data_IF_035781541816
#
_entry.id   IF_035781541816
#
_cell.length_a   1.000
_cell.length_b   1.000
_cell.length_c   1.000
_cell.angle_alpha   90.00
_cell.angle_beta   90.00
_cell.angle_gamma   90.00
#
_symmetry.space_group_name_H-M   'P 1'
#
loop_
_entity.id
_entity.type
_entity.pdbx_description
1 polymer ?
#
# COMPACT_ATOMS: atom_id res chain seq x y z
N UNK A 1 0.99 41.74 27.52
CA UNK A 1 1.64 41.14 26.31
C UNK A 1 0.87 40.10 25.69
N UNK A 2 0.13 40.56 24.85
CA UNK A 2 -1.19 39.52 23.89
C UNK A 2 -0.13 38.45 23.21
N UNK A 3 0.19 37.42 23.41
CA UNK A 3 1.10 36.52 22.49
C UNK A 3 0.01 36.47 21.33
N UNK A 4 -0.03 36.77 20.09
CA UNK A 4 -0.87 36.24 19.21
C UNK A 4 -0.68 34.63 18.72
N UNK A 5 -1.28 33.75 19.50
CA UNK A 5 -1.54 32.14 18.82
C UNK A 5 -1.86 32.18 17.26
N UNK A 6 -1.00 32.58 16.46
CA UNK A 6 -1.16 32.12 15.60
C UNK A 6 -1.93 30.81 15.36
N UNK A 7 -2.95 30.96 14.87
CA UNK A 7 -3.61 29.50 15.11
C UNK A 7 -3.29 28.64 13.65
N UNK A 8 -2.58 27.54 13.96
CA UNK A 8 -2.11 26.51 13.00
C UNK A 8 -3.51 26.22 12.01
N UNK A 9 -3.04 26.12 10.68
CA UNK A 9 -3.63 26.11 9.74
C UNK A 9 -3.92 24.76 9.59
N UNK A 10 -5.11 23.66 9.99
CA UNK A 10 -5.56 22.85 9.44
C UNK A 10 -5.91 22.42 8.14
N UNK A 11 -5.75 21.48 6.99
CA UNK A 11 -6.16 21.07 6.37
C UNK A 11 -6.55 19.58 6.33
N UNK A 12 -7.95 19.25 5.96
CA UNK A 12 -8.43 18.03 5.86
C UNK A 12 -8.11 17.83 4.25
N UNK A 13 -7.44 16.46 3.67
CA UNK A 13 -8.23 15.95 3.03
C UNK A 13 -8.60 14.53 2.87
N UNK A 14 -9.46 14.39 1.36
CA UNK A 14 -10.13 13.36 1.75
C UNK A 14 -10.45 12.58 0.15
N UNK A 15 -10.18 11.37 0.21
CA UNK A 15 -10.45 10.32 -1.12
C UNK A 15 -11.99 9.42 -0.52
N UNK A 16 -12.77 9.96 -1.57
CA UNK A 16 -14.46 8.94 -1.45
C UNK A 16 -15.08 8.62 -2.49
N UNK A 17 -15.46 8.46 -2.67
CA UNK A 17 -16.83 7.86 -3.27
C UNK A 17 -16.67 6.97 -5.08
N UNK A 18 -15.48 5.95 -4.82
CA UNK A 18 -14.96 4.63 -5.47
C UNK A 18 -14.40 3.94 -4.69
N UNK A 19 -13.40 3.65 -3.96
CA UNK A 19 -13.10 2.50 -3.10
C UNK A 19 -12.29 3.38 -2.29
N UNK A 20 -11.77 2.62 -1.04
CA UNK A 20 -10.31 2.88 -0.19
C UNK A 20 -10.66 4.44 0.40
N UNK A 21 -12.35 4.79 0.53
CA UNK A 21 -11.64 6.45 1.18
C UNK A 21 -11.23 6.32 2.59
N UNK A 22 -10.54 7.28 2.79
CA UNK A 22 -9.65 7.67 3.58
C UNK A 22 -9.60 9.42 4.15
N UNK A 23 -9.01 9.96 5.06
CA UNK A 23 -8.64 11.14 5.34
C UNK A 23 -7.52 11.31 5.92
N UNK A 24 -6.54 12.41 5.63
CA UNK A 24 -5.69 12.95 5.69
C UNK A 24 -5.78 14.26 6.56
N UNK A 25 -5.45 14.83 7.50
CA UNK A 25 -5.21 16.15 8.65
C UNK A 25 -3.88 16.48 8.50
N UNK A 26 -3.55 17.60 8.04
CA UNK A 26 -2.44 18.47 8.00
C UNK A 26 -2.28 19.83 9.02
N UNK A 27 -1.48 19.90 10.04
CA UNK A 27 -1.40 20.91 10.74
C UNK A 27 -0.04 21.53 10.20
N UNK A 28 -0.16 22.66 8.89
CA UNK A 28 1.32 23.20 9.02
C UNK A 28 1.93 22.41 7.80
N UNK A 29 3.04 21.76 7.81
CA UNK A 29 3.71 20.60 7.02
C UNK A 29 3.55 19.83 7.93
N UNK A 30 2.90 19.15 9.24
CA UNK A 30 2.94 18.05 10.03
C UNK A 30 1.28 17.72 9.67
N UNK A 31 1.57 15.88 9.82
CA UNK A 31 0.77 15.13 9.12
C UNK A 31 0.44 14.75 10.71
N UNK A 32 -1.01 15.15 11.18
CA UNK A 32 -1.44 14.65 12.47
C UNK A 32 -2.04 13.53 12.53
N UNK A 33 -2.69 13.10 11.40
CA UNK A 33 -3.57 11.43 11.53
C UNK A 33 -3.56 11.63 9.87
N UNK A 34 -3.70 10.14 9.54
CA UNK A 34 -4.08 9.63 8.44
C UNK A 34 -4.51 8.45 8.52
N UNK A 35 -6.13 8.15 7.93
CA UNK A 35 -6.44 6.40 8.16
C UNK A 35 -7.80 6.27 7.11
N UNK A 36 -7.40 5.13 6.99
CA UNK A 36 -8.67 4.33 5.81
C UNK A 36 -10.05 4.50 6.70
N UNK A 37 -11.43 5.05 5.59
CA UNK A 37 -12.73 4.12 6.39
C UNK A 37 -13.10 3.04 6.75
N UNK A 38 -12.45 1.98 6.06
CA UNK A 38 -12.46 0.54 6.24
C UNK A 38 -12.18 0.04 7.25
N UNK A 39 -11.09 0.85 8.51
CA UNK A 39 -11.04 0.44 9.44
C UNK A 39 -12.21 0.87 10.48
N UNK A 40 -12.63 1.84 10.35
CA UNK A 40 -13.58 2.31 10.98
C UNK A 40 -15.36 1.60 11.09
N UNK A 41 -15.39 1.23 9.21
CA UNK A 41 -16.78 1.13 9.20
C UNK A 41 -16.45 -0.67 9.73
N UNK A 42 -15.71 -1.54 9.57
CA UNK A 42 -15.69 -2.68 9.18
C UNK A 42 -15.99 -2.94 7.88
N UNK A 43 -15.88 -2.08 6.69
CA UNK A 43 -16.47 -2.70 5.56
C UNK A 43 -15.47 -2.62 4.68
N UNK A 44 -14.87 -3.78 4.38
CA UNK A 44 -13.54 -3.69 3.59
C UNK A 44 -13.85 -2.52 2.16
N UNK A 45 -12.85 -2.22 1.85
CA UNK A 45 -12.47 -1.12 0.47
C UNK A 45 -13.83 -0.43 0.55
N UNK A 46 -14.46 -0.15 1.59
CA UNK A 46 -15.57 1.10 2.09
C UNK A 46 -15.39 2.73 1.27
N UNK A 47 -16.29 2.81 0.60
CA UNK A 47 -15.69 4.29 -0.55
C UNK A 47 -16.39 5.52 -0.18
N UNK A 48 -16.78 5.12 1.67
CA UNK A 48 -17.27 6.31 2.17
C UNK A 48 -16.71 6.64 3.42
N UNK A 49 -16.49 7.99 4.24
CA UNK A 49 -15.85 8.44 5.31
C UNK A 49 -16.80 8.03 6.27
N UNK A 50 -16.17 7.10 7.26
CA UNK A 50 -17.01 6.86 8.54
C UNK A 50 -17.27 8.14 9.18
N UNK A 51 -18.10 7.75 9.79
CA UNK A 51 -18.61 9.37 10.77
C UNK A 51 -17.86 9.31 11.84
N UNK A 52 -16.95 8.64 12.47
CA UNK A 52 -16.48 8.52 13.79
C UNK A 52 -14.71 8.68 13.59
N UNK A 53 -14.69 8.78 12.15
CA UNK A 53 -13.46 9.19 11.44
C UNK A 53 -12.53 10.79 11.94
N UNK A 54 -11.52 11.00 12.10
CA UNK A 54 -11.45 12.45 12.48
C UNK A 54 -11.44 13.17 10.92
N UNK A 55 -12.25 14.49 11.35
CA UNK A 55 -12.75 15.18 10.15
C UNK A 55 -12.49 17.12 10.37
N UNK A 56 -11.86 17.24 11.61
CA UNK A 56 -12.24 18.65 11.84
C UNK A 56 -10.89 19.33 11.45
N UNK A 57 -11.26 20.48 10.89
CA UNK A 57 -10.18 21.37 10.01
C UNK A 57 -11.00 22.78 9.48
N UNK A 58 -10.25 23.42 8.89
CA UNK A 58 -10.17 24.90 8.10
C UNK A 58 -10.60 24.84 7.12
N UNK A 59 -9.75 24.31 6.22
CA UNK A 59 -9.73 23.67 4.90
C UNK A 59 -10.07 22.13 4.33
N UNK A 60 -10.74 21.86 3.25
CA UNK A 60 -11.33 20.67 3.07
C UNK A 60 -11.03 20.56 1.31
N UNK A 61 -10.25 19.53 1.32
CA UNK A 61 -9.25 19.21 -0.42
C UNK A 61 -10.00 17.69 -0.58
N UNK A 62 -10.49 17.74 -1.89
CA UNK A 62 -11.22 16.24 -2.58
C UNK A 62 -9.77 15.78 -3.32
N UNK A 63 -9.63 14.97 -3.72
CA UNK A 63 -8.48 14.19 -4.32
C UNK A 63 -8.81 13.69 -5.65
N UNK A 64 -9.97 13.97 -6.11
CA UNK A 64 -10.10 13.78 -7.65
C UNK A 64 -11.01 15.51 -8.14
N UNK A 65 -11.58 15.30 -9.69
CA UNK A 65 -12.21 16.23 -10.22
C UNK A 65 -13.45 15.67 -10.62
N UNK A 66 -15.02 15.84 -9.63
CA UNK A 66 -16.25 15.58 -9.61
C UNK A 66 -16.72 14.91 -11.23
N UNK A 67 -16.41 16.46 -11.69
CA UNK A 67 -17.02 17.00 -13.22
C UNK A 67 -16.59 15.86 -13.89
N UNK A 68 -15.35 15.33 -14.44
CA UNK A 68 -14.39 14.84 -15.08
C UNK A 68 -14.72 13.46 -14.43
N UNK A 69 -15.36 12.55 -13.46
CA UNK A 69 -15.26 11.41 -12.74
C UNK A 69 -16.79 11.10 -13.28
N UNK A 70 -17.78 12.17 -12.94
CA UNK A 70 -18.88 12.33 -13.66
C UNK A 70 -19.08 12.22 -14.88
N UNK A 71 -18.48 12.87 -15.66
CA UNK A 71 -18.18 12.51 -17.64
C UNK A 71 -18.29 11.17 -18.30
N UNK A 72 -17.21 10.86 -17.33
CA UNK A 72 -16.89 9.61 -17.48
C UNK A 72 -17.47 8.03 -16.86
N UNK A 73 -18.33 8.46 -15.81
CA UNK A 73 -19.40 7.67 -15.59
C UNK A 73 -20.76 7.46 -16.34
N UNK A 74 -20.84 8.77 -16.59
CA UNK A 74 -22.24 9.01 -18.13
C UNK A 74 -21.54 8.53 -19.16
N UNK A 75 -20.55 8.17 -19.71
CA UNK A 75 -20.09 7.81 -20.95
C UNK A 75 -20.15 6.15 -20.82
N UNK A 76 -19.56 5.53 -19.63
CA UNK A 76 -19.50 4.21 -19.25
C UNK A 76 -21.09 3.58 -19.04
N UNK A 77 -22.07 4.42 -19.11
CA UNK A 77 -23.44 3.96 -18.60
C UNK A 77 -23.73 4.01 -17.16
N UNK A 78 -23.16 4.55 -16.33
CA UNK A 78 -23.08 4.45 -15.15
C UNK A 78 -23.79 5.58 -14.18
N UNK A 79 -24.02 5.61 -13.29
CA UNK A 79 -25.00 6.51 -12.57
C UNK A 79 -24.22 7.64 -11.84
N UNK A 80 -24.21 8.55 -12.10
CA UNK A 80 -23.27 10.03 -11.30
C UNK A 80 -23.54 10.14 -9.97
N UNK A 81 -21.94 10.29 -9.22
CA UNK A 81 -22.12 9.75 -7.47
C UNK A 81 -21.54 11.35 -7.29
N UNK A 82 -23.02 12.28 -6.27
CA UNK A 82 -22.85 13.47 -6.02
C UNK A 82 -21.67 13.51 -4.80
N UNK A 83 -21.14 14.73 -4.74
CA UNK A 83 -20.36 14.46 -3.74
C UNK A 83 -21.10 14.83 -2.19
N UNK A 84 -20.91 14.23 -1.52
CA UNK A 84 -21.43 13.86 0.07
C UNK A 84 -20.90 15.40 1.15
N UNK A 85 -19.97 15.94 0.69
CA UNK A 85 -19.14 16.72 1.40
C UNK A 85 -19.22 18.22 1.16
N UNK A 86 -18.78 19.62 1.20
CA UNK A 86 -18.45 20.34 0.83
C UNK A 86 -17.12 20.82 0.88
N UNK A 87 -16.43 21.02 -0.20
CA UNK A 87 -14.67 20.92 -0.39
C UNK A 87 -14.32 22.58 -0.95
N UNK A 88 -13.07 22.98 -0.51
CA UNK A 88 -12.79 24.62 -0.60
C UNK A 88 -11.79 24.12 -2.15
N UNK A 89 -11.13 22.85 -2.18
CA UNK A 89 -10.60 22.70 -3.28
C UNK A 89 -10.57 21.16 -3.56
N UNK A 90 -10.54 20.98 -5.04
CA UNK A 90 -10.25 20.01 -5.76
C UNK A 90 -9.36 19.43 -6.80
N UNK A 91 -8.81 18.55 -6.81
CA UNK A 91 -7.79 18.21 -7.76
C UNK A 91 -8.07 17.43 -8.76
N UNK A 92 -7.26 17.00 -9.60
CA UNK A 92 -7.05 15.60 -10.69
C UNK A 92 -6.51 14.44 -9.63
N UNK A 93 -7.24 13.68 -10.23
CA UNK A 93 -7.07 12.24 -9.65
C UNK A 93 -5.46 11.97 -9.54
N UNK A 94 -4.68 11.80 -10.31
CA UNK A 94 -3.47 11.30 -11.06
C UNK A 94 -2.54 12.33 -10.12
N UNK A 95 -3.02 14.02 -10.24
CA UNK A 95 -2.11 15.20 -9.62
C UNK A 95 -2.23 14.98 -7.88
N UNK A 96 -3.20 14.07 -7.25
CA UNK A 96 -3.23 14.06 -5.72
C UNK A 96 -2.32 12.46 -5.24
N UNK A 97 -2.55 11.39 -6.47
CA UNK A 97 -1.40 10.64 -6.36
C UNK A 97 0.22 11.32 -6.30
N UNK A 98 0.11 11.84 -7.53
CA UNK A 98 1.92 13.03 -7.50
C UNK A 98 2.30 13.34 -6.50
N UNK A 99 1.68 14.18 -5.92
CA UNK A 99 1.53 14.99 -4.89
C UNK A 99 1.67 14.09 -3.38
N UNK A 100 0.94 13.26 -3.71
CA UNK A 100 1.38 12.09 -2.22
C UNK A 100 2.68 11.81 -2.06
N UNK A 101 2.72 11.41 -3.35
CA UNK A 101 4.89 10.54 -3.45
C UNK A 101 5.82 11.22 -3.18
N UNK A 102 5.29 12.83 -3.79
CA UNK A 102 6.27 14.04 -3.92
C UNK A 102 7.03 15.12 -2.73
N UNK A 103 5.42 14.92 -2.03
CA UNK A 103 5.71 15.79 -0.59
C UNK A 103 6.29 14.95 0.43
N UNK A 104 5.70 13.38 0.12
CA UNK A 104 6.71 12.81 1.39
C UNK A 104 7.90 12.27 1.58
N UNK A 105 8.50 12.82 0.29
CA UNK A 105 9.42 12.08 -0.52
C UNK A 105 10.82 12.74 0.23
N UNK A 106 11.83 12.15 0.15
CA UNK A 106 13.11 12.54 0.71
C UNK A 106 13.48 13.48 -0.67
N UNK A 107 13.00 13.52 -1.99
CA UNK A 107 13.46 14.25 -2.90
C UNK A 107 13.09 15.57 -3.55
N UNK A 108 13.70 16.21 -3.49
CA UNK A 108 13.93 18.16 -4.10
C UNK A 108 13.63 18.07 -5.73
N UNK A 109 14.21 17.00 -6.07
CA UNK A 109 13.98 17.26 -7.78
C UNK A 109 14.11 15.52 -8.21
N UNK A 110 13.05 15.18 -8.92
CA UNK A 110 12.81 13.88 -9.56
C UNK A 110 11.64 13.97 -10.37
N UNK A 111 11.41 12.25 -10.82
CA UNK A 111 10.24 12.24 -11.59
C UNK A 111 9.56 11.58 -10.88
N UNK A 112 8.35 11.61 -11.50
CA UNK A 112 7.04 11.06 -10.20
C UNK A 112 5.79 10.28 -11.52
N UNK A 113 6.19 8.64 -11.48
CA UNK A 113 5.41 8.17 -12.18
C UNK A 113 4.11 7.40 -11.35
N UNK A 114 3.12 7.64 -12.18
CA UNK A 114 1.89 7.52 -11.63
C UNK A 114 1.01 6.48 -12.31
N UNK A 115 0.59 5.01 -12.22
CA UNK A 115 0.17 3.89 -13.00
C UNK A 115 -0.96 3.28 -12.33
N UNK A 116 -1.95 3.47 -12.45
CA UNK A 116 -3.30 3.66 -11.89
C UNK A 116 -3.99 2.46 -12.89
N UNK A 117 -5.10 1.99 -12.34
CA UNK A 117 -6.43 1.44 -13.09
C UNK A 117 -6.93 2.61 -14.21
N UNK A 118 -7.49 3.97 -13.56
CA UNK A 118 -7.95 4.59 -13.87
C UNK A 118 -8.48 5.85 -12.94
N UNK A 119 -7.61 6.89 -13.05
CA UNK A 119 -8.11 8.15 -12.53
C UNK A 119 -8.78 9.45 -13.16
N UNK A 120 -10.12 9.28 -13.21
CA UNK A 120 -11.53 10.21 -14.37
C UNK A 120 -10.62 9.64 -16.05
N UNK A 121 -9.79 10.39 -16.35
CA UNK A 121 -9.39 9.69 -18.16
C UNK A 121 -8.30 9.54 -17.79
N UNK A 122 -7.26 9.78 -17.18
CA UNK A 122 -5.62 9.35 -17.09
C UNK A 122 -5.55 7.91 -16.55
N UNK A 123 -4.99 7.01 -17.20
CA UNK A 123 -4.60 5.88 -16.56
C UNK A 123 -3.00 5.80 -16.39
N UNK A 124 -1.89 6.34 -16.70
CA UNK A 124 -0.69 6.82 -16.37
C UNK A 124 -0.25 7.88 -16.50
N UNK A 125 0.76 8.77 -15.82
CA UNK A 125 1.02 9.91 -15.85
C UNK A 125 2.36 9.86 -15.51
N UNK A 126 3.30 10.61 -15.97
CA UNK A 126 4.49 11.15 -15.68
C UNK A 126 4.40 12.75 -15.47
N UNK A 127 5.44 12.57 -14.20
CA UNK A 127 5.36 14.68 -13.76
C UNK A 127 7.15 14.31 -13.15
N UNK A 128 6.85 15.63 -13.45
CA UNK A 128 8.19 16.62 -12.92
C UNK A 128 8.14 17.36 -11.82
N UNK A 129 9.13 17.05 -10.70
CA UNK A 129 9.17 18.16 -9.47
C UNK A 129 10.02 19.20 -9.73
N UNK A 130 9.60 20.71 -9.73
CA UNK A 130 10.57 21.51 -9.61
C UNK A 130 10.22 23.02 -8.40
N UNK A 131 11.21 23.63 -8.39
CA UNK A 131 11.36 24.79 -7.69
C UNK A 131 10.72 26.16 -8.15
N UNK A 132 9.85 26.69 -7.32
CA UNK A 132 9.07 27.85 -7.53
C UNK A 132 9.13 28.80 -6.61
N UNK A 133 9.92 29.53 -6.13
CA UNK A 133 10.45 30.83 -5.21
C UNK A 133 10.61 29.51 -4.04
N UNK A 134 9.71 29.22 -3.05
CA UNK A 134 9.67 28.81 -1.63
C UNK A 134 8.55 27.86 -2.30
N UNK A 135 8.11 27.61 -3.20
CA UNK A 135 7.42 26.32 -3.08
C UNK A 135 7.63 25.18 -4.20
N UNK A 136 7.74 24.15 -3.79
CA UNK A 136 8.03 22.75 -4.02
C UNK A 136 7.00 22.44 -5.12
N UNK A 137 6.88 22.34 -6.56
CA UNK A 137 5.90 22.17 -7.57
C UNK A 137 5.92 20.75 -8.22
N UNK A 138 4.88 20.62 -9.08
CA UNK A 138 4.79 19.18 -9.53
C UNK A 138 4.32 19.52 -10.72
N UNK A 139 4.92 19.33 -11.83
CA UNK A 139 4.43 19.48 -13.25
C UNK A 139 3.98 18.19 -14.20
N UNK A 140 2.86 18.43 -14.80
CA UNK A 140 2.84 16.67 -15.48
C UNK A 140 3.23 16.90 -16.95
N UNK A 141 3.80 16.07 -16.81
CA UNK A 141 5.29 16.04 -18.41
C UNK A 141 4.26 15.35 -19.32
N UNK A 142 3.46 14.28 -19.30
CA UNK A 142 2.99 12.97 -20.35
C UNK A 142 1.94 12.02 -19.80
N UNK A 143 0.76 12.09 -20.35
CA UNK A 143 -0.07 11.16 -19.60
C UNK A 143 -0.61 10.07 -20.61
N UNK A 144 -1.16 8.93 -20.53
CA UNK A 144 -2.01 8.19 -21.36
C UNK A 144 -3.83 8.13 -20.39
N UNK A 145 -4.46 7.66 -21.78
CA UNK A 145 -5.86 7.70 -21.26
C UNK A 145 -6.11 6.43 -21.65
N UNK A 146 -7.66 6.36 -20.78
CA UNK A 146 -7.86 4.84 -21.09
C UNK A 146 -8.54 4.86 -22.79
N UNK A 147 -8.62 4.11 -23.47
CA UNK A 147 -8.68 2.51 -22.91
C UNK A 147 -7.41 2.03 -22.18
N UNK A 148 -6.15 2.23 -23.31
CA UNK A 148 -4.93 2.35 -22.53
C UNK A 148 -4.95 2.23 -21.25
N UNK A 149 -4.25 1.00 -20.44
CA UNK A 149 -4.43 0.98 -19.34
C UNK A 149 -4.06 -0.35 -18.54
N UNK A 150 -2.76 -0.15 -17.79
CA UNK A 150 -1.84 -1.62 -17.40
C UNK A 150 -2.85 -2.32 -16.00
N UNK A 151 -3.50 -1.14 -15.10
CA UNK A 151 -4.31 -1.43 -14.39
C UNK A 151 -5.64 -2.55 -14.51
N UNK A 152 -6.10 -1.68 -15.57
CA UNK A 152 -7.37 -2.51 -16.00
C UNK A 152 -6.93 -3.64 -16.77
N UNK A 153 -5.84 -3.85 -17.42
CA UNK A 153 -5.74 -5.16 -17.94
C UNK A 153 -5.19 -6.00 -16.96
N UNK A 154 -4.13 -5.49 -16.04
CA UNK A 154 -4.37 -6.44 -14.76
C UNK A 154 -5.10 -7.02 -14.30
N UNK A 155 -6.62 -6.17 -13.80
CA UNK A 155 -8.00 -6.61 -13.01
C UNK A 155 -8.71 -7.58 -14.20
N UNK A 156 -8.42 -7.31 -15.49
CA UNK A 156 -9.02 -8.09 -16.09
C UNK A 156 -8.66 -9.44 -16.39
N UNK A 157 -7.35 -9.70 -16.47
CA UNK A 157 -6.23 -11.03 -16.24
C UNK A 157 -6.87 -11.49 -14.71
N UNK A 158 -6.93 -10.74 -13.41
CA UNK A 158 -7.56 -10.95 -12.09
C UNK A 158 -8.88 -11.70 -12.66
N UNK A 159 -9.85 -11.32 -13.11
CA UNK A 159 -11.28 -11.75 -13.17
C UNK A 159 -11.15 -12.91 -14.22
N UNK A 160 -10.05 -12.92 -15.30
CA UNK A 160 -10.57 -13.97 -15.93
C UNK A 160 -9.76 -15.37 -15.32
N UNK A 161 -8.91 -15.41 -14.69
CA UNK A 161 -8.43 -16.76 -13.82
C UNK A 161 -9.35 -16.68 -12.60
N UNK A 162 -10.53 -16.20 -12.02
CA UNK A 162 -11.42 -16.61 -11.15
C UNK A 162 -11.28 -16.15 -9.85
N UNK A 163 -11.00 -14.12 -10.00
CA UNK A 163 -10.61 -13.88 -9.10
C UNK A 163 -11.29 -13.07 -9.01
N UNK A 164 -11.55 -11.64 -7.78
CA UNK A 164 -11.96 -10.40 -7.67
C UNK A 164 -11.57 -9.20 -8.33
N UNK A 165 -11.94 -8.91 -9.46
CA UNK A 165 -11.18 -7.60 -9.80
C UNK A 165 -11.02 -6.55 -9.06
N UNK A 166 -9.87 -5.97 -9.26
CA UNK A 166 -9.67 -4.39 -8.58
C UNK A 166 -9.63 -4.79 -6.79
N UNK A 167 -9.26 -5.76 -6.47
CA UNK A 167 -9.04 -6.92 -4.82
C UNK A 167 -8.35 -7.50 -5.03
N UNK A 168 -8.28 -8.19 -5.51
CA UNK A 168 -7.51 -9.63 -5.81
C UNK A 168 -5.81 -9.49 -6.72
N UNK A 169 -5.93 -8.45 -7.46
CA UNK A 169 -4.36 -8.64 -7.54
C UNK A 169 -2.97 -9.31 -7.41
N UNK A 170 -3.35 -8.86 -6.43
CA UNK A 170 -1.86 -8.94 -5.00
C UNK A 170 -1.77 -10.91 -5.40
N UNK A 171 -2.60 -11.81 -5.46
CA UNK A 171 -3.11 -13.26 -5.51
C UNK A 171 -2.39 -13.22 -6.85
N UNK A 172 -3.58 -12.35 -7.73
CA UNK A 172 -3.06 -12.89 -9.56
C UNK A 172 -1.24 -12.70 -8.93
N UNK A 173 -0.18 -11.87 -8.70
CA UNK A 173 1.15 -11.24 -8.56
C UNK A 173 1.61 -12.97 -7.75
N UNK A 174 1.27 -13.23 -6.76
CA UNK A 174 1.39 -14.26 -6.20
C UNK A 174 1.70 -15.56 -7.08
N UNK A 175 0.45 -15.60 -8.03
CA UNK A 175 0.26 -17.21 -8.73
C UNK A 175 1.59 -16.73 -9.77
N UNK A 176 1.64 -15.98 -10.16
CA UNK A 176 2.51 -15.72 -11.25
C UNK A 176 3.96 -16.71 -10.97
N UNK A 177 4.28 -16.70 -10.16
CA UNK A 177 5.77 -17.95 -9.82
C UNK A 177 5.05 -19.04 -9.82
N UNK A 178 4.05 -19.51 -9.96
CA UNK A 178 3.99 -21.04 -10.54
C UNK A 178 3.46 -20.95 -11.99
N UNK A 179 3.46 -20.22 -13.01
CA UNK A 179 3.09 -20.22 -13.97
C UNK A 179 4.91 -19.89 -15.06
N UNK A 180 4.34 -19.77 -16.39
CA UNK A 180 5.28 -19.70 -16.97
C UNK A 180 4.54 -18.38 -17.95
N UNK A 181 5.42 -17.28 -18.47
CA UNK A 181 4.86 -15.98 -19.56
C UNK A 181 4.54 -16.60 -20.66
N UNK A 182 3.31 -17.53 -21.12
CA UNK A 182 3.28 -18.55 -22.47
C UNK A 182 2.22 -17.33 -23.74
N UNK A 183 1.48 -16.23 -22.81
CA UNK A 183 0.53 -15.50 -23.58
C UNK A 183 1.20 -14.24 -23.88
N UNK A 184 1.26 -13.75 -25.32
CA UNK A 184 0.96 -12.18 -25.91
C UNK A 184 -0.45 -11.40 -25.31
N UNK A 185 -0.77 -10.59 -24.38
CA UNK A 185 -1.55 -9.94 -23.81
C UNK A 185 -1.37 -8.22 -24.49
N UNK A 186 -0.45 -8.26 -24.94
CA UNK A 186 -0.11 -6.60 -25.31
C UNK A 186 -1.43 -6.01 -26.42
N UNK A 187 -2.22 -7.05 -27.19
CA UNK A 187 -3.85 -6.79 -27.86
C UNK A 187 -4.71 -6.11 -26.99
N UNK A 188 -4.28 -6.42 -25.72
CA UNK A 188 -5.54 -6.33 -24.57
C UNK A 188 -5.31 -4.63 -24.24
N UNK A 189 -4.47 -4.30 -24.54
CA UNK A 189 -4.23 -3.06 -23.94
C UNK A 189 -4.65 -1.44 -24.14
N UNK A 190 -5.42 -1.47 -25.38
CA UNK A 190 -6.46 -0.75 -25.99
C UNK A 190 -7.51 -1.34 -26.44
N UNK A 191 -7.93 -1.98 -25.29
CA UNK A 191 -9.34 -2.63 -24.96
C UNK A 191 -10.17 -2.26 -23.90
N UNK A 192 -11.76 -2.18 -24.09
CA UNK A 192 -12.29 -1.92 -22.57
C UNK A 192 -12.42 -2.77 -21.63
N UNK A 193 -11.30 -3.12 -20.68
CA UNK A 193 -10.80 -3.97 -19.91
C UNK A 193 -11.66 -3.65 -18.58
N UNK A 194 -12.06 -2.98 -18.46
CA UNK A 194 -12.99 -2.80 -17.17
C UNK A 194 -14.40 -3.34 -17.33
N UNK A 195 -14.70 -4.25 -18.20
CA UNK A 195 -16.04 -4.87 -17.83
C UNK A 195 -15.21 -6.47 -18.30
N UNK A 196 -14.02 -6.50 -18.36
CA UNK A 196 -13.06 -7.92 -17.96
C UNK A 196 -12.72 -8.27 -19.58
N UNK A 197 -11.81 -9.36 -20.36
CA UNK A 197 -11.23 -9.53 -21.08
C UNK A 197 -12.17 -10.89 -21.58
N UNK A 198 -12.84 -11.47 -21.09
CA UNK A 198 -14.13 -12.74 -21.60
C UNK A 198 -12.68 -14.00 -21.55
N UNK A 199 -13.55 -15.15 -22.05
CA UNK A 199 -12.61 -15.76 -22.25
C UNK A 199 -11.78 -16.58 -23.03
N UNK A 200 -10.76 -15.32 -22.87
CA UNK A 200 -9.32 -15.75 -24.14
C UNK A 200 -8.81 -16.96 -23.70
N UNK A 201 -8.15 -17.35 -24.14
CA UNK A 201 -7.09 -18.47 -24.16
C UNK A 201 -8.13 -19.40 -23.48
N UNK A 202 -8.65 -19.68 -23.68
CA UNK A 202 -9.97 -21.27 -22.59
C UNK A 202 -8.73 -22.15 -22.35
N UNK A 203 -7.95 -22.68 -23.04
CA UNK A 203 -7.16 -23.73 -22.42
C UNK A 203 -6.09 -23.65 -21.91
N UNK A 204 -5.76 -22.27 -21.01
CA UNK A 204 -4.68 -21.78 -20.13
C UNK A 204 -5.12 -21.99 -19.22
N UNK A 205 -3.94 -22.33 -18.38
CA UNK A 205 -3.79 -22.45 -16.94
C UNK A 205 -3.73 -20.94 -16.33
N UNK A 206 -4.63 -20.89 -14.62
CA UNK A 206 -4.69 -19.98 -14.24
C UNK A 206 -2.85 -19.29 -14.11
N UNK A 207 -1.60 -20.20 -13.62
CA UNK A 207 -0.52 -20.09 -13.67
C UNK A 207 -0.06 -18.71 -15.03
N UNK A 208 -0.04 -19.13 -16.14
CA UNK A 208 0.60 -19.27 -16.82
C UNK A 208 -0.08 -17.77 -16.98
N UNK A 209 -1.52 -17.85 -17.32
CA UNK A 209 -2.16 -16.12 -17.24
C UNK A 209 -1.38 -15.22 -16.55
N UNK A 210 -1.83 -15.47 -15.44
CA UNK A 210 -0.87 -14.68 -14.12
C UNK A 210 0.37 -14.41 -14.36
N UNK A 211 1.03 -15.44 -14.81
CA UNK A 211 2.77 -15.29 -15.33
C UNK A 211 3.10 -14.32 -16.48
N UNK A 212 2.22 -14.40 -17.79
CA UNK A 212 2.28 -13.38 -18.66
C UNK A 212 1.49 -11.96 -18.79
N UNK A 213 0.42 -11.79 -18.05
CA UNK A 213 0.44 -10.48 -17.29
C UNK A 213 1.66 -9.75 -16.33
N UNK A 214 2.10 -10.39 -15.45
CA UNK A 214 3.53 -9.79 -15.04
C UNK A 214 4.17 -9.59 -15.60
N UNK A 215 4.92 -10.71 -16.61
CA UNK A 215 5.80 -10.09 -17.63
C UNK A 215 5.30 -9.10 -18.52
N UNK A 216 4.09 -9.06 -19.26
CA UNK A 216 3.80 -7.63 -19.90
C UNK A 216 4.04 -6.60 -18.98
N UNK A 217 3.46 -6.65 -17.86
CA UNK A 217 3.33 -5.36 -16.49
C UNK A 217 4.82 -4.83 -16.71
N UNK A 218 5.52 -6.09 -15.91
CA UNK A 218 6.96 -5.52 -15.72
C UNK A 218 7.52 -4.96 -17.17
N UNK A 219 7.58 -5.82 -18.42
CA UNK A 219 8.31 -4.49 -19.51
C UNK A 219 7.69 -3.36 -19.89
N UNK A 220 6.19 -3.58 -19.91
CA UNK A 220 5.76 -1.89 -19.59
C UNK A 220 6.24 -1.07 -18.35
N UNK A 221 6.01 -1.38 -16.97
CA UNK A 221 6.86 -0.60 -16.12
C UNK A 221 8.20 -0.08 -16.71
N UNK A 222 9.44 -0.76 -16.78
CA UNK A 222 10.28 -0.70 -17.65
C UNK A 222 10.69 0.44 -18.48
N UNK A 223 9.39 0.35 -19.24
CA UNK A 223 9.72 1.31 -21.13
C UNK A 223 9.61 2.92 -20.63
N UNK A 224 8.35 3.25 -19.04
CA UNK A 224 8.22 3.84 -18.65
C UNK A 224 9.34 4.51 -17.80
N UNK A 225 9.83 3.73 -16.62
CA UNK A 225 10.92 3.89 -16.54
C UNK A 225 11.54 4.44 -17.16
N UNK A 226 12.27 4.16 -18.30
CA UNK A 226 13.11 4.99 -19.24
C UNK A 226 12.93 5.89 -19.59
N UNK A 227 11.54 6.28 -19.70
CA UNK A 227 11.32 7.54 -19.78
C UNK A 227 11.53 8.62 -18.91
N UNK A 228 11.38 8.47 -17.50
CA UNK A 228 11.95 9.64 -16.80
C UNK A 228 13.05 9.24 -16.23
N UNK A 229 14.30 10.24 -17.02
CA UNK A 229 15.42 10.77 -17.06
C UNK A 229 16.29 10.71 -15.59
N UNK A 230 15.27 11.54 -14.33
CA UNK A 230 15.72 11.70 -12.90
C UNK A 230 16.50 10.21 -12.62
N UNK A 231 17.46 10.84 -12.01
CA UNK A 231 17.71 9.26 -10.75
C UNK A 231 16.80 9.22 -10.00
N UNK A 232 16.40 9.98 -9.28
CA UNK A 232 15.21 9.63 -8.51
C UNK A 232 13.94 9.76 -9.08
N UNK A 233 13.19 8.37 -8.55
CA UNK A 233 12.08 8.90 -9.42
C UNK A 233 11.13 7.82 -8.00
N UNK A 234 9.72 8.40 -8.06
CA UNK A 234 8.53 8.04 -7.11
C UNK A 234 7.70 7.51 -8.00
N UNK A 235 7.26 6.15 -7.52
CA UNK A 235 6.24 5.19 -7.96
C UNK A 235 4.49 5.55 -7.42
N UNK A 236 3.55 5.94 -7.95
CA UNK A 236 2.63 6.07 -7.17
C UNK A 236 1.36 5.61 -7.76
N UNK A 237 -0.33 5.43 -7.32
CA UNK A 237 -1.15 4.58 -8.01
C UNK A 237 -1.10 3.53 -7.43
N UNK A 238 -2.22 3.24 -7.96
CA UNK A 238 -2.94 1.15 -7.38
C UNK A 238 -1.73 0.15 -7.55
N UNK A 239 -0.93 0.22 -8.97
CA UNK A 239 0.08 -0.65 -9.81
C UNK A 239 1.61 -0.55 -9.02
N UNK A 240 1.50 0.59 -8.41
CA UNK A 240 2.93 1.19 -7.50
C UNK A 240 3.20 -0.19 -6.05
N UNK A 241 1.68 -1.20 -5.72
CA UNK A 241 1.72 -2.21 -4.96
C UNK A 241 2.44 -3.74 -5.49
N UNK A 242 2.76 -3.71 -6.91
CA UNK A 242 3.51 -4.60 -6.81
C UNK A 242 4.91 -4.50 -6.97
N UNK A 243 5.12 -5.22 -5.84
CA UNK A 243 6.44 -5.15 -5.23
C UNK A 243 7.94 -6.42 -6.20
N UNK A 244 6.88 -7.51 -6.87
CA UNK A 244 7.48 -8.27 -8.07
C UNK A 244 8.22 -7.29 -8.84
N UNK A 245 7.39 -6.32 -9.81
CA UNK A 245 7.59 -5.15 -10.91
C UNK A 245 8.85 -4.34 -10.38
N UNK A 246 8.52 -3.92 -9.03
CA UNK A 246 9.47 -2.38 -8.76
C UNK A 246 10.45 -2.98 -8.30
N UNK A 247 10.83 -4.19 -7.70
CA UNK A 247 12.11 -4.78 -8.11
C UNK A 247 12.85 -5.44 -9.02
N UNK A 248 12.53 -5.04 -10.12
CA UNK A 248 12.79 -5.27 -11.62
C UNK A 248 13.48 -3.65 -11.73
N UNK A 249 13.39 -2.68 -11.37
CA UNK A 249 13.63 -1.39 -11.40
C UNK A 249 15.31 -1.36 -11.05
N UNK A 250 16.18 -0.92 -11.99
CA UNK A 250 17.57 -0.62 -11.74
C UNK A 250 18.43 0.71 -11.97
N UNK A 251 19.02 1.15 -11.49
CA UNK A 251 19.70 2.41 -11.55
C UNK A 251 18.80 3.59 -10.79
N UNK A 252 18.29 3.07 -9.96
CA UNK A 252 17.00 4.40 -9.79
C UNK A 252 17.18 5.06 -7.94
N UNK A 253 17.09 5.38 -7.73
CA UNK A 253 16.94 6.00 -5.75
C UNK A 253 15.20 6.25 -6.53
N UNK A 254 14.58 5.05 -5.34
CA UNK A 254 13.07 4.92 -5.80
C UNK A 254 12.35 5.11 -4.30
N UNK A 255 11.49 6.13 -4.68
CA UNK A 255 10.65 6.06 -2.97
C UNK A 255 9.52 6.17 -3.58
N UNK A 256 8.59 5.43 -3.12
CA UNK A 256 7.36 4.96 -3.11
C UNK A 256 6.25 4.74 -1.39
N UNK A 257 5.59 6.31 -1.51
CA UNK A 257 5.00 6.18 -0.28
C UNK A 257 4.04 5.16 0.74
N UNK A 258 4.07 4.52 1.62
CA UNK A 258 3.45 3.47 2.27
C UNK A 258 1.99 3.38 1.52
N UNK A 259 1.24 4.44 1.52
CA UNK A 259 -0.11 4.07 0.57
C UNK A 259 -0.39 4.93 -0.45
N UNK A 260 0.24 3.85 -1.93
CA UNK A 260 0.73 4.45 -2.95
C UNK A 260 -0.86 4.95 -4.27
N UNK A 261 -1.47 3.78 -3.50
CA UNK A 261 -3.29 3.81 -3.64
C UNK A 261 -4.33 5.00 -3.64
N UNK A 262 -5.35 4.65 -4.03
CA UNK A 262 -6.58 6.23 -3.76
C UNK A 262 -6.64 6.61 -2.58
N UNK A 263 -6.53 5.53 -1.62
CA UNK A 263 -6.87 6.10 0.24
C UNK A 263 -5.69 6.77 0.09
N UNK A 264 -3.99 6.86 -0.40
CA UNK A 264 -2.99 7.86 0.16
C UNK A 264 -3.36 9.20 -0.73
N UNK A 265 -4.18 9.47 -1.11
CA UNK A 265 -4.22 10.84 -2.68
C UNK A 265 -5.12 11.45 -1.82
N UNK A 266 -5.49 11.35 -0.22
CA UNK A 266 -6.27 12.04 0.79
C UNK A 266 -4.86 12.73 0.83
N UNK A 267 -3.95 12.36 1.47
CA UNK A 267 -2.85 12.97 1.43
C UNK A 267 -2.17 14.05 0.30
N UNK A 268 -2.23 13.65 -0.25
CA UNK A 268 -1.92 14.08 -1.49
C UNK A 268 -2.62 15.50 -2.03
N UNK A 269 -3.97 15.39 -1.94
CA UNK A 269 -4.81 16.80 -2.01
C UNK A 269 -4.43 17.84 -1.07
N UNK A 270 -4.84 16.94 0.64
CA UNK A 270 -4.05 17.97 1.50
C UNK A 270 -2.29 18.41 1.14
N UNK A 271 -2.23 18.19 1.20
CA UNK A 271 -0.56 18.22 0.66
C UNK A 271 -0.21 19.56 -0.56
N UNK A 272 -1.07 19.26 -1.41
CA UNK A 272 -0.95 20.18 -2.79
C UNK A 272 -2.15 21.40 -2.50
N UNK A 273 -3.01 21.66 -1.11
CA UNK A 273 -3.37 22.94 -0.77
C UNK A 273 -2.07 23.61 0.03
N UNK A 274 -1.00 22.92 0.82
CA UNK A 274 -0.22 23.37 1.34
C UNK A 274 1.21 24.18 0.24
N UNK A 275 1.56 23.35 -0.75
CA UNK A 275 2.20 23.36 -1.48
C UNK A 275 3.89 23.28 -0.80
N UNK A 276 4.06 22.31 0.13
CA UNK A 276 5.35 22.20 0.50
C UNK A 276 5.51 21.07 0.98
N UNK A 277 6.90 20.43 1.18
CA UNK A 277 7.28 19.39 1.92
C UNK A 277 6.60 18.77 3.03
N UNK A 278 6.03 17.91 3.14
CA UNK A 278 5.82 17.39 4.46
C UNK A 278 7.04 17.17 5.64
N UNK A 279 6.77 17.06 7.04
CA UNK A 279 7.40 16.70 7.91
C UNK A 279 7.24 15.27 7.81
N UNK A 280 7.64 14.05 6.84
CA UNK A 280 7.30 12.92 6.83
C UNK A 280 7.98 12.00 8.08
N UNK A 281 7.75 11.60 8.89
CA UNK A 281 8.70 10.32 9.74
C UNK A 281 8.43 9.09 9.78
N UNK A 282 7.01 8.85 9.60
CA UNK A 282 6.74 7.27 9.56
C UNK A 282 5.29 7.02 8.68
N UNK A 283 5.24 5.39 8.61
CA UNK A 283 3.67 5.61 8.21
C UNK A 283 2.63 5.46 9.17
N UNK A 284 2.88 4.95 10.49
CA UNK A 284 1.82 4.97 12.17
C UNK A 284 0.82 6.55 11.64
N UNK A 285 0.20 7.01 11.10
CA UNK A 285 -0.95 7.90 10.90
C UNK A 285 -2.12 7.62 11.86
N UNK A 286 -2.33 6.41 12.07
CA UNK A 286 -4.10 6.40 12.10
C UNK A 286 -4.53 6.40 13.93
N UNK A 287 -5.36 5.20 14.14
CA UNK A 287 -6.05 5.50 15.28
C UNK A 287 -4.66 5.03 16.12
N UNK A 288 -4.52 5.44 17.59
CA UNK A 288 -4.08 5.25 18.56
C UNK A 288 -4.18 3.92 19.18
N UNK A 289 -3.29 3.12 19.58
CA UNK A 289 -3.57 1.95 20.81
C UNK A 289 -2.91 2.08 21.75
N UNK A 290 -2.74 2.50 23.62
CA UNK A 290 -2.22 2.66 24.04
C UNK A 290 -2.15 1.16 24.98
N UNK A 291 -1.09 0.56 24.89
CA UNK A 291 -0.53 -0.73 25.46
C UNK A 291 0.34 -1.27 25.73
N UNK A 292 0.45 -0.81 27.43
CA UNK A 292 2.07 -1.33 27.76
C UNK A 292 2.32 -3.06 27.59
N UNK A 293 3.22 -3.09 26.42
CA UNK A 293 3.64 -4.32 25.80
C UNK A 293 5.28 -4.54 26.16
N UNK A 294 5.61 -5.47 26.96
CA UNK A 294 6.26 -6.42 27.64
C UNK A 294 7.38 -7.21 26.24
N UNK A 295 8.03 -6.51 25.84
CA UNK A 295 8.74 -7.51 24.66
C UNK A 295 9.03 -9.00 25.25
N UNK A 296 9.50 -9.15 26.21
CA UNK A 296 9.72 -10.64 26.94
C UNK A 296 8.81 -11.56 27.31
N UNK A 297 7.37 -11.25 27.33
CA UNK A 297 6.29 -11.41 27.74
C UNK A 297 5.94 -12.18 26.17
N UNK A 298 5.64 -11.10 25.25
CA UNK A 298 5.81 -11.36 23.84
C UNK A 298 6.30 -12.40 23.19
N UNK A 299 7.74 -12.70 23.29
CA UNK A 299 8.78 -13.33 22.82
C UNK A 299 8.47 -15.03 23.43
N UNK A 300 8.44 -14.84 25.12
CA UNK A 300 7.75 -16.06 25.99
C UNK A 300 6.56 -16.96 25.30
N UNK A 301 5.78 -15.77 24.64
CA UNK A 301 3.92 -16.48 24.04
C UNK A 301 4.74 -17.16 22.68
N UNK A 302 5.29 -16.25 21.68
CA UNK A 302 6.06 -16.66 20.78
C UNK A 302 6.85 -18.26 20.63
N UNK A 303 7.73 -18.16 21.60
CA UNK A 303 8.41 -19.56 21.72
C UNK A 303 7.43 -20.52 22.08
N UNK A 304 6.10 -20.47 22.78
CA UNK A 304 5.62 -21.35 23.35
C UNK A 304 4.52 -21.83 22.23
N UNK A 305 3.89 -20.64 21.52
CA UNK A 305 2.82 -20.96 20.77
C UNK A 305 3.11 -20.86 19.45
N UNK A 306 4.50 -19.98 19.09
CA UNK A 306 4.36 -19.93 17.43
C UNK A 306 3.86 -18.99 16.65
N UNK A 307 2.62 -18.21 17.09
CA UNK A 307 2.15 -17.12 16.81
C UNK A 307 1.41 -16.18 17.71
N UNK A 308 1.45 -15.27 17.66
CA UNK A 308 0.29 -14.14 18.13
C UNK A 308 0.47 -12.63 17.50
N UNK A 309 -0.78 -11.78 17.98
CA UNK A 309 -1.20 -10.82 17.47
C UNK A 309 -0.77 -9.42 18.15
N UNK A 310 -0.12 -8.53 17.72
CA UNK A 310 0.30 -7.14 18.16
C UNK A 310 -0.68 -6.11 17.54
N UNK A 311 -1.25 -5.03 18.75
CA UNK A 311 -2.05 -4.18 18.36
C UNK A 311 -1.79 -2.96 19.57
N UNK A 312 -0.64 -2.13 18.73
CA UNK A 312 -0.69 -0.55 20.09
C UNK A 312 0.30 0.28 19.04
N UNK A 313 0.53 1.44 19.48
CA UNK A 313 0.86 2.27 18.78
C UNK A 313 -0.64 3.32 17.90
N UNK A 314 0.06 3.79 17.00
CA UNK A 314 -0.67 4.07 16.02
C UNK A 314 -1.16 3.25 14.45
N UNK A 315 -2.26 3.09 14.36
CA UNK A 315 -2.00 2.14 13.08
C UNK A 315 -1.25 2.70 12.03
N UNK A 316 -0.97 2.01 11.21
CA UNK A 316 -0.22 2.33 9.59
C UNK A 316 -1.09 2.47 8.53
N UNK A 317 -1.16 3.82 7.76
CA UNK A 317 -1.72 4.37 6.82
C UNK A 317 -1.38 3.60 5.56
N UNK A 318 -1.89 2.80 5.39
CA UNK A 318 -1.50 1.25 4.05
C UNK A 318 -2.11 0.68 4.22
N UNK A 319 -1.69 -0.14 3.08
CA UNK A 319 -2.48 -1.98 2.79
C UNK A 319 -1.32 -2.88 3.66
N UNK A 320 -0.55 -2.83 3.99
CA UNK A 320 0.51 -3.50 4.88
C UNK A 320 0.84 -3.74 6.35
N UNK A 321 0.44 -4.13 7.10
CA UNK A 321 0.68 -3.83 8.62
C UNK A 321 2.59 -4.47 8.66
N UNK A 322 3.15 -3.02 9.20
CA UNK A 322 4.33 -2.82 9.69
C UNK A 322 4.77 -3.29 11.36
N UNK A 323 3.90 -3.61 12.31
CA UNK A 323 4.64 -4.20 13.09
C UNK A 323 3.66 -3.60 14.70
N UNK A 324 2.63 -2.90 14.03
CA UNK A 324 1.40 -1.68 15.25
C UNK A 324 0.16 -2.87 14.94
N UNK A 325 -0.18 -3.44 13.97
CA UNK A 325 -1.32 -4.03 13.59
C UNK A 325 -1.05 -5.25 12.43
N UNK A 326 -0.01 -6.25 13.51
CA UNK A 326 0.34 -7.42 13.24
C UNK A 326 0.15 -8.48 13.68
N UNK A 327 0.28 -9.72 13.10
CA UNK A 327 0.11 -10.95 13.29
C UNK A 327 1.37 -11.58 13.09
N UNK A 328 2.26 -11.71 14.01
CA UNK A 328 3.64 -12.42 14.45
C UNK A 328 4.03 -14.03 14.29
N UNK A 329 4.89 -14.46 13.68
CA UNK A 329 5.37 -16.18 14.33
C UNK A 329 6.41 -16.36 13.69
N UNK A 330 6.54 -17.59 14.89
CA UNK A 330 8.24 -18.18 14.45
C UNK A 330 8.49 -18.73 13.22
N UNK A 331 9.29 -17.76 12.08
CA UNK A 331 9.65 -18.22 10.82
C UNK A 331 10.55 -19.44 10.56
N UNK A 332 11.46 -19.97 12.12
CA UNK A 332 12.38 -20.98 12.23
C UNK A 332 11.44 -22.69 11.99
N UNK A 333 9.97 -22.36 12.42
CA UNK A 333 9.08 -23.12 12.16
C UNK A 333 8.49 -23.61 10.67
N UNK A 334 8.09 -24.38 10.69
CA UNK A 334 6.93 -25.01 9.24
C UNK A 334 5.90 -24.54 10.15
N UNK A 335 5.44 -22.96 9.87
CA UNK A 335 4.09 -22.23 10.32
C UNK A 335 3.42 -21.67 9.30
N UNK A 336 3.52 -22.08 7.96
CA UNK A 336 3.48 -20.90 7.12
C UNK A 336 1.73 -22.10 6.66
N UNK A 337 1.19 -22.74 7.24
CA UNK A 337 -0.32 -23.52 6.99
C UNK A 337 -1.04 -22.94 8.11
N UNK A 338 -0.40 -22.96 9.46
CA UNK A 338 -1.45 -22.29 10.52
C UNK A 338 -1.89 -21.17 10.56
N UNK A 339 -0.94 -20.14 10.12
CA UNK A 339 -1.00 -18.86 9.79
C UNK A 339 -1.89 -18.38 8.81
N UNK A 340 -2.33 -19.19 7.91
CA UNK A 340 -2.82 -19.23 6.58
C UNK A 340 -3.91 -19.80 7.10
N UNK A 341 -4.53 -20.68 7.75
CA UNK A 341 -5.53 -21.07 8.29
C UNK A 341 -6.29 -20.52 9.24
N UNK A 342 -5.82 -19.34 9.99
CA UNK A 342 -6.56 -18.45 10.98
C UNK A 342 -6.40 -17.61 10.30
N UNK A 343 -5.92 -16.92 9.25
CA UNK A 343 -5.82 -16.10 8.04
C UNK A 343 -7.28 -16.26 6.90
N UNK A 344 -7.96 -17.87 7.14
CA UNK A 344 -8.76 -18.15 6.26
C UNK A 344 -8.43 -17.54 4.61
N UNK A 345 -7.49 -18.33 4.38
CA UNK A 345 -6.65 -17.89 2.57
C UNK A 345 -5.87 -18.49 2.34
N UNK A 346 -5.47 -18.68 1.21
CA UNK A 346 -5.06 -20.00 0.08
C UNK A 346 -4.09 -20.27 0.90
N UNK A 347 -3.42 -21.53 0.95
CA UNK A 347 -2.27 -21.92 1.44
C UNK A 347 -0.44 -21.31 0.76
N UNK A 348 -1.24 -21.56 -0.78
CA UNK A 348 0.26 -21.43 -1.64
C UNK A 348 0.53 -19.60 -0.82
N UNK A 349 0.15 -18.90 -0.34
CA UNK A 349 0.35 -17.53 -0.74
C UNK A 349 1.76 -17.24 1.03
N UNK A 350 2.23 -16.52 0.03
CA UNK A 350 3.83 -16.26 1.25
C UNK A 350 3.15 -15.43 1.96
N UNK A 351 4.07 -15.56 2.93
CA UNK A 351 4.40 -14.23 3.89
C UNK A 351 5.68 -13.22 4.06
N UNK A 352 5.54 -12.32 4.63
CA UNK A 352 7.11 -11.24 4.81
C UNK A 352 7.36 -11.60 6.29
N UNK A 353 8.99 -11.43 6.10
CA UNK A 353 9.65 -11.13 7.23
C UNK A 353 9.71 -10.12 7.30
N UNK A 354 9.46 -9.22 8.82
CA UNK A 354 10.04 -8.35 9.38
C UNK A 354 11.55 -8.83 10.21
N UNK A 355 12.50 -8.11 9.68
CA UNK A 355 13.97 -8.30 9.60
C UNK A 355 14.66 -7.03 10.72
N UNK A 356 15.85 -6.99 11.80
CA UNK A 356 16.07 -6.09 12.18
C UNK A 356 17.40 -5.62 10.89
N UNK A 357 17.40 -3.92 11.13
CA UNK A 357 17.81 -4.03 9.35
C UNK A 357 19.89 -4.36 9.53
N UNK A 358 20.01 -4.54 10.92
CA UNK A 358 21.06 -4.78 10.95
C UNK A 358 22.13 -6.41 10.56
N UNK A 359 20.92 -6.83 10.13
CA UNK A 359 21.17 -8.57 9.79
C UNK A 359 20.41 -8.79 7.91
N UNK A 360 19.74 -7.78 7.69
CA UNK A 360 19.06 -7.74 6.61
C UNK A 360 19.65 -8.50 5.37
N UNK A 361 20.56 -7.49 5.12
CA UNK A 361 22.01 -8.01 3.63
C UNK A 361 22.49 -9.75 3.70
N UNK A 362 22.64 -9.65 4.89
CA UNK A 362 23.27 -11.06 5.72
C UNK A 362 21.97 -12.31 4.92
N UNK A 363 20.63 -11.91 4.78
CA UNK A 363 19.54 -12.88 5.19
C UNK A 363 19.01 -12.88 3.99
N UNK A 364 19.15 -11.71 2.91
CA UNK A 364 18.37 -11.56 1.71
C UNK A 364 19.14 -10.54 0.92
N UNK A 365 19.35 -11.08 -0.48
CA UNK A 365 19.86 -10.08 -1.77
C UNK A 365 19.46 -9.58 -2.60
N UNK A 366 18.73 -7.80 -2.49
CA UNK A 366 18.06 -7.85 -3.93
C UNK A 366 17.53 -6.34 -2.70
N UNK A 367 16.71 -5.50 -3.76
CA UNK A 367 15.86 -4.42 -3.01
C UNK A 367 14.93 -4.41 -1.85
N UNK A 368 15.10 -4.13 -0.67
CA UNK A 368 14.06 -3.98 0.80
C UNK A 368 14.41 -2.36 1.44
N UNK A 369 12.58 -2.23 1.51
CA UNK A 369 12.75 -1.65 2.85
C UNK A 369 11.81 -1.29 3.54
N UNK A 370 11.61 -0.72 4.70
CA UNK A 370 10.79 -0.49 6.01
C UNK A 370 9.22 -0.89 5.43
N UNK A 371 8.86 -0.82 3.68
CA UNK A 371 7.44 -0.82 4.00
C UNK A 371 7.04 -2.23 2.56
N UNK A 372 7.79 -3.16 2.84
CA UNK A 372 7.23 -3.96 2.12
C UNK A 372 7.14 -4.08 0.22
N UNK A 373 7.52 -3.35 -0.02
CA UNK A 373 7.46 -2.49 -1.33
C UNK A 373 7.92 -2.96 -2.54
N UNK A 374 9.17 -3.95 -2.04
CA UNK A 374 10.36 -5.04 -2.64
C UNK A 374 9.89 -6.51 -2.58
N UNK A 375 10.69 -7.25 -3.74
CA UNK A 375 11.28 -8.62 -3.50
C UNK A 375 12.62 -8.66 -3.44
N UNK A 376 13.46 -9.25 -2.28
CA UNK A 376 14.67 -9.79 -2.48
C UNK A 376 14.55 -11.35 -2.61
N UNK A 377 15.94 -11.67 -3.01
CA UNK A 377 16.26 -13.70 -2.82
C UNK A 377 17.04 -13.67 -1.42
N UNK A 378 16.25 -15.00 -1.16
CA UNK A 378 16.20 -15.65 0.26
C UNK A 378 17.66 -16.27 0.81
N UNK A 379 18.58 -15.98 1.26
CA UNK A 379 20.36 -16.79 1.04
C UNK A 379 20.02 -18.01 1.87
N UNK A 380 18.74 -18.05 2.71
CA UNK A 380 18.35 -19.47 3.81
C UNK A 380 17.39 -19.82 3.59
N UNK A 381 17.22 -21.21 4.08
CA UNK A 381 15.80 -22.11 3.65
C UNK A 381 15.09 -21.75 4.98
N UNK A 382 14.38 -20.48 4.56
CA UNK A 382 13.25 -19.87 5.92
C UNK A 382 11.55 -19.77 5.06
N UNK A 383 11.22 -21.36 4.81
CA UNK A 383 10.01 -21.82 3.87
C UNK A 383 8.67 -21.02 4.60
N UNK A 384 8.34 -20.27 5.76
CA UNK A 384 7.70 -19.65 6.10
C UNK A 384 7.71 -18.44 5.91
N UNK A 385 8.37 -17.77 4.93
CA UNK A 385 8.45 -16.41 4.85
C UNK A 385 9.01 -16.44 3.39
N UNK A 386 9.10 -17.50 2.65
CA UNK A 386 9.25 -17.00 1.59
C UNK A 386 8.64 -17.70 0.61
N UNK A 387 8.71 -17.35 -0.78
CA UNK A 387 7.41 -18.18 -1.97
C UNK A 387 8.45 -19.02 -2.81
N UNK A 388 7.66 -19.77 -3.71
CA UNK A 388 8.01 -20.82 -4.15
C UNK A 388 9.29 -20.97 -4.68
N UNK A 389 9.13 -19.01 -5.44
CA UNK A 389 10.95 -18.85 -6.02
C UNK A 389 12.13 -18.23 -5.53
N UNK A 390 11.93 -18.85 -4.05
CA UNK A 390 12.88 -18.20 -3.09
C UNK A 390 13.14 -16.79 -3.03
N UNK A 391 12.31 -16.02 -3.11
CA UNK A 391 12.03 -14.26 -2.74
C UNK A 391 11.43 -14.56 -2.03
N UNK A 392 11.31 -13.00 -1.22
CA UNK A 392 10.40 -12.73 0.28
C UNK A 392 10.65 -11.06 0.25
N UNK A 393 9.60 -10.75 0.62
CA UNK A 393 8.37 -9.23 0.47
C UNK A 393 8.96 -9.03 1.44
N UNK A 394 10.63 -9.01 1.67
CA UNK A 394 11.33 -8.23 3.17
C UNK A 394 10.52 -6.45 3.98
N UNK A 395 10.28 -6.88 4.98
CA UNK A 395 10.36 -5.39 5.81
C UNK A 395 11.59 -5.28 6.78
N UNK A 396 12.24 -4.19 6.34
CA UNK A 396 13.62 -4.08 7.52
C UNK A 396 13.10 -3.21 8.20
N UNK A 397 12.99 -3.49 9.46
CA UNK A 397 13.30 -3.16 11.26
C UNK A 397 14.24 -1.73 11.48
N UNK A 398 13.86 -0.89 11.27
CA UNK A 398 15.36 0.16 11.42
C UNK A 398 15.27 0.42 12.92
N UNK A 399 16.72 1.03 13.48
CA UNK A 399 17.31 0.89 14.82
C UNK A 399 16.28 2.23 15.35
N UNK A 400 15.47 3.16 15.03
CA UNK A 400 14.46 4.39 15.29
C UNK A 400 13.39 4.24 14.84
N UNK A 401 12.91 2.76 14.11
CA UNK A 401 11.45 2.20 14.31
C UNK A 401 10.75 2.87 15.51
N UNK A 402 9.46 3.46 15.66
CA UNK A 402 8.61 4.05 16.59
C UNK A 402 7.55 3.00 16.82
N UNK A 403 7.47 1.62 16.02
CA UNK A 403 6.79 0.42 15.95
C UNK A 403 7.33 -0.54 17.34
N UNK A 404 6.30 -0.79 18.29
CA UNK A 404 6.92 -1.95 19.20
C UNK A 404 7.35 -2.98 18.77
N UNK A 405 7.03 -3.60 17.13
CA UNK A 405 8.22 -4.62 16.58
C UNK A 405 9.61 -4.83 16.75
N UNK A 406 10.46 -3.14 16.99
CA UNK A 406 11.60 -3.34 16.93
C UNK A 406 12.00 -3.84 17.98
N UNK A 407 11.84 -3.29 19.60
CA UNK A 407 11.93 -4.29 20.46
C UNK A 407 11.53 -5.64 20.88
N UNK A 408 10.25 -5.68 20.60
CA UNK A 408 9.78 -7.26 20.05
C UNK A 408 11.06 -8.32 19.33
N UNK A 409 11.79 -7.81 18.51
CA UNK A 409 12.82 -8.26 17.19
C UNK A 409 13.96 -8.88 18.01
N UNK A 410 14.31 -7.53 18.62
CA UNK A 410 15.84 -7.51 19.80
C UNK A 410 15.26 -8.71 20.61
N UNK A 411 14.92 -8.25 21.38
CA UNK A 411 14.39 -9.65 22.24
C UNK A 411 14.05 -11.35 21.98
N UNK A 412 13.21 -11.12 20.55
CA UNK A 412 13.49 -12.41 20.11
C UNK A 412 14.51 -12.63 19.21
N UNK A 413 15.60 -12.01 18.72
CA UNK A 413 16.95 -12.37 18.21
C UNK A 413 17.63 -12.71 19.39
N UNK A 414 17.98 -12.05 20.75
CA UNK A 414 18.67 -12.30 22.04
C UNK A 414 18.02 -13.21 22.21
N UNK A 415 17.22 -14.16 22.11
CA UNK A 415 16.60 -15.24 22.75
C UNK A 415 16.74 -16.61 21.46
N UNK A 416 16.64 -16.28 20.18
CA UNK A 416 16.98 -17.21 19.35
C UNK A 416 18.26 -17.32 18.37
N UNK A 417 18.50 -16.18 18.24
CA UNK A 417 19.72 -15.80 17.62
C UNK A 417 19.10 -15.41 16.09
N UNK A 418 17.78 -15.96 15.44
CA UNK A 418 17.05 -15.14 14.51
C UNK A 418 16.88 -13.77 14.47
N UNK A 419 16.99 -13.12 13.39
CA UNK A 419 17.32 -12.03 13.50
C UNK A 419 15.27 -11.46 12.94
N UNK A 420 14.56 -12.19 12.38
CA UNK A 420 13.35 -11.99 11.64
C UNK A 420 12.21 -12.64 12.65
N UNK A 421 11.08 -11.92 12.54
CA UNK A 421 9.60 -12.68 12.39
C UNK A 421 9.09 -12.81 11.10
N UNK A 422 7.80 -13.76 11.30
CA UNK A 422 7.27 -13.52 10.05
C UNK A 422 5.56 -12.48 10.51
N UNK A 423 6.15 -12.03 9.61
CA UNK A 423 4.52 -10.39 9.87
C UNK A 423 3.73 -10.15 8.76
N UNK A 424 2.69 -10.16 9.26
CA UNK A 424 1.44 -10.24 8.47
C UNK A 424 0.25 -9.20 8.70
N UNK A 425 -0.81 -8.87 8.06
CA UNK A 425 -1.80 -8.05 8.87
C UNK A 425 -2.62 -9.17 9.96
N UNK A 426 -2.84 -7.48 11.19
CA UNK A 426 -4.03 -8.49 11.63
C UNK A 426 -5.97 -8.23 11.60
N UNK A 427 -5.85 -9.46 10.58
CA UNK A 427 -7.36 -9.90 10.16
C UNK A 427 -7.42 -11.48 9.32
N UNK A 428 -8.58 -11.54 9.07
CA UNK A 428 -8.84 -12.57 8.00
C UNK A 428 -9.22 -11.88 7.02
N UNK A 429 -9.29 -13.18 6.02
CA UNK A 429 -9.82 -12.71 4.36
C UNK A 429 -10.64 -11.89 4.25
N UNK A 430 -11.29 -11.24 3.47
CA UNK A 430 -12.24 -10.01 3.32
C UNK A 430 -12.88 -9.45 4.52
N UNK A 431 -11.78 -8.71 5.47
CA UNK A 431 -11.89 -7.76 6.67
C UNK A 431 -10.59 -6.78 6.71
N UNK A 432 -10.99 -5.57 6.88
CA UNK A 432 -10.09 -4.45 7.11
C UNK A 432 -9.15 -5.11 8.56
N UNK A 433 -8.21 -4.89 8.42
CA UNK A 433 -6.87 -4.71 9.62
C UNK A 433 -7.93 -4.40 10.57
N UNK A 434 -7.52 -4.96 11.86
CA UNK A 434 -7.59 -4.12 13.13
C UNK A 434 -7.68 -2.99 13.57
N UNK A 435 -8.24 -1.95 13.95
CA UNK A 435 -8.17 -0.27 14.36
C UNK A 435 -8.09 -0.66 15.43
N UNK A 436 -8.39 -0.75 16.46
CA UNK A 436 -8.57 -0.58 17.64
C UNK A 436 -8.78 -1.65 18.59
N UNK A 437 -8.96 -1.64 19.94
CA UNK A 437 -9.07 -2.14 20.99
C UNK A 437 -10.27 -2.87 20.94
N UNK A 438 -11.13 -3.11 21.18
CA UNK A 438 -12.81 -3.97 20.43
C UNK A 438 -12.40 -5.06 19.28
N UNK A 439 -11.30 -4.27 18.41
CA UNK A 439 -11.39 -5.20 17.05
C UNK A 439 -10.36 -5.64 17.45
N UNK A 440 -9.13 -6.07 18.32
CA UNK A 440 -8.54 -6.33 18.47
C UNK A 440 -8.69 -7.77 19.68
N UNK A 441 -9.51 -7.44 20.78
CA UNK A 441 -10.26 -8.35 21.52
C UNK A 441 -11.41 -9.12 20.99
N UNK A 442 -12.05 -8.69 19.89
CA UNK A 442 -12.81 -9.72 19.00
C UNK A 442 -11.79 -10.61 18.30
N UNK A 443 -10.79 -10.08 17.28
CA UNK A 443 -9.76 -10.81 16.61
C UNK A 443 -9.14 -11.98 17.95
N UNK A 444 -8.78 -11.54 19.29
CA UNK A 444 -8.48 -12.99 19.69
C UNK A 444 -9.48 -13.82 20.57
N UNK A 445 -10.40 -13.11 20.38
CA UNK A 445 -11.59 -14.11 20.99
C UNK A 445 -12.04 -15.26 20.14
N UNK A 446 -12.31 -14.77 18.77
CA UNK A 446 -13.01 -15.36 17.68
C UNK A 446 -12.09 -16.39 17.07
N UNK A 447 -10.47 -16.37 16.96
CA UNK A 447 -9.52 -17.13 16.42
C UNK A 447 -8.49 -17.58 17.26
N UNK A 448 -9.07 -17.75 18.27
CA UNK A 448 -7.77 -18.46 19.84
C UNK A 448 -6.55 -17.77 19.47
N UNK A 449 -6.34 -16.64 19.21
CA UNK A 449 -4.50 -16.19 18.80
C UNK A 449 -4.49 -14.68 19.85
N UNK A 450 -3.87 -15.01 20.56
CA UNK A 450 -3.37 -13.90 21.82
C UNK A 450 -2.92 -12.70 21.39
N UNK A 451 -3.24 -11.29 21.60
CA UNK A 451 -3.20 -10.11 21.02
C UNK A 451 -2.88 -9.48 22.19
N UNK A 452 -1.46 -9.22 22.36
CA UNK A 452 -0.63 -7.98 22.82
C UNK A 452 -0.77 -6.79 22.22
#
# INVERSE_FOLDING_TARGET
MNGNIKQKMKIVGVSEGFHDASVTILEDNNIVYAGHSERYSRIKNDKWIHKDQPTAGHYFAYYENPFLKNTRLWFSGQKKEPLRHKFNFKFKHHESHAAAGFYTSPFDECNILVIDAIGEWDTISIWKSYQDYNFSKIKKIKSWKYPYSLGLLYSAITQRIGLKPNEDEYITMCMAAYGEPKYDLEFLLHKNNHRGCGDIFPNASKEDLAASVQALYEKKLLELVDMCPSKNLILMGGCALNCVANSKIKNKNIWIMPNPGDAGSSLGAAALVLAQKLNWKSPYLGYNIERDINPAEVVRHLLRHGVCGVANGRAEFGPRALGNRSLLADPRKDIKDTVNDIKKRQRYRPFAPAILEEYADEYFDGPMNEYMQFVAQSKHDYKSVQHIDGTARVQIVKKNCESIIRPILEEWHRKTKCPMLLNTSLNIKGQPIVNNENDASEFEKVNHVKVF
#
